data_IF_562710063936
#
_entry.id   IF_562710063936
#
_cell.length_a   1.000
_cell.length_b   1.000
_cell.length_c   1.000
_cell.angle_alpha   90.00
_cell.angle_beta   90.00
_cell.angle_gamma   90.00
#
_symmetry.space_group_name_H-M   'P 1'
#
loop_
_entity.id
_entity.type
_entity.pdbx_description
1 polymer ?
#
# COMPACT_ATOMS: atom_id res chain seq x y z
N UNK A 1 25.38 -13.90 2.89
CA UNK A 1 23.98 -14.57 3.86
C UNK A 1 24.10 -13.13 4.88
N UNK A 2 25.10 -13.16 5.84
CA UNK A 2 25.08 -12.15 7.12
C UNK A 2 24.87 -10.54 6.25
N UNK A 3 25.28 -10.23 4.92
CA UNK A 3 24.93 -8.95 4.55
C UNK A 3 23.44 -8.51 4.20
N UNK A 4 23.12 -10.00 3.32
CA UNK A 4 21.76 -10.29 2.85
C UNK A 4 20.33 -9.98 3.76
N UNK A 5 21.00 -11.53 5.07
CA UNK A 5 20.01 -10.78 5.88
C UNK A 5 19.87 -9.42 6.52
N UNK A 6 20.75 -8.50 6.67
CA UNK A 6 20.61 -7.64 7.45
C UNK A 6 20.19 -6.24 6.37
N UNK A 7 20.47 -6.22 4.77
CA UNK A 7 19.84 -6.00 3.98
C UNK A 7 18.02 -6.38 3.97
N UNK A 8 17.63 -7.14 4.26
CA UNK A 8 15.88 -7.41 4.07
C UNK A 8 15.64 -7.26 5.76
N UNK A 9 16.47 -7.17 7.00
CA UNK A 9 15.97 -6.43 7.82
C UNK A 9 15.54 -4.86 7.84
N UNK A 10 16.71 -4.31 7.22
CA UNK A 10 16.87 -2.49 7.07
C UNK A 10 15.90 -2.52 5.78
N UNK A 11 15.62 -3.57 4.76
CA UNK A 11 14.37 -2.83 4.37
C UNK A 11 13.07 -2.96 4.66
N UNK A 12 12.44 -4.10 5.75
CA UNK A 12 11.36 -4.43 6.21
C UNK A 12 11.18 -3.41 7.03
N UNK A 13 12.30 -3.11 7.49
CA UNK A 13 11.93 -1.57 9.10
C UNK A 13 11.92 -0.97 8.03
N UNK A 14 12.32 -0.28 6.92
CA UNK A 14 11.38 0.89 5.91
C UNK A 14 10.22 0.47 5.59
N UNK A 15 9.64 -0.24 5.76
CA UNK A 15 8.52 -0.56 4.99
C UNK A 15 7.60 -0.25 5.95
N UNK A 16 8.01 -1.26 6.96
CA UNK A 16 7.36 -1.07 8.22
C UNK A 16 6.72 0.83 8.61
N UNK A 17 8.17 1.42 9.14
CA UNK A 17 8.10 2.98 9.33
C UNK A 17 7.22 3.53 8.05
N UNK A 18 7.08 3.36 7.21
CA UNK A 18 6.47 4.02 5.97
C UNK A 18 4.83 3.73 6.13
N UNK A 19 4.82 2.51 6.13
CA UNK A 19 3.07 2.29 6.34
C UNK A 19 2.58 2.90 7.80
N UNK A 20 3.12 2.87 8.89
CA UNK A 20 3.44 3.77 10.10
C UNK A 20 2.91 5.02 9.94
N UNK A 21 4.04 5.36 9.36
CA UNK A 21 4.01 6.99 9.25
C UNK A 21 2.76 7.38 8.17
N UNK A 22 2.14 6.94 7.42
CA UNK A 22 1.51 7.28 6.25
C UNK A 22 -0.19 6.78 6.99
N UNK A 23 -0.04 5.65 7.79
CA UNK A 23 -1.51 4.88 8.70
C UNK A 23 -1.33 6.24 9.40
N UNK A 24 -0.53 6.86 10.43
CA UNK A 24 -0.84 7.96 11.25
C UNK A 24 -1.15 9.01 10.51
N UNK A 25 -0.50 9.46 9.51
CA UNK A 25 -1.36 10.68 8.86
C UNK A 25 -2.68 10.54 8.22
N UNK A 26 -2.93 9.68 7.52
CA UNK A 26 -4.36 9.36 7.00
C UNK A 26 -5.43 8.77 8.46
N UNK A 27 -4.97 8.52 9.52
CA UNK A 27 -5.61 8.48 10.69
C UNK A 27 -5.95 9.99 11.34
N UNK A 28 -4.93 11.07 11.20
CA UNK A 28 -5.59 12.16 11.51
C UNK A 28 -6.65 12.97 10.65
N UNK A 29 -7.40 12.74 9.60
CA UNK A 29 -7.84 13.36 8.74
C UNK A 29 -9.46 13.05 9.76
N UNK A 30 -10.78 13.90 9.62
CA UNK A 30 -11.54 13.50 9.77
C UNK A 30 -12.43 13.24 8.99
N UNK A 31 -13.48 12.51 9.31
CA UNK A 31 -14.43 11.29 8.65
C UNK A 31 -13.39 10.24 7.20
N UNK A 32 -12.29 10.46 7.44
CA UNK A 32 -11.63 9.25 6.89
C UNK A 32 -12.55 7.41 6.87
N UNK A 33 -12.94 7.38 6.11
CA UNK A 33 -13.60 5.88 6.17
C UNK A 33 -13.40 5.16 5.18
N UNK A 34 -12.53 5.47 4.62
CA UNK A 34 -11.75 4.60 3.12
C UNK A 34 -10.40 3.96 3.82
N UNK A 35 -9.53 4.12 4.15
CA UNK A 35 -8.47 3.50 4.97
C UNK A 35 -8.61 3.03 6.38
N UNK A 36 -7.90 2.11 6.82
CA UNK A 36 -7.70 1.53 8.25
C UNK A 36 -7.47 2.49 9.41
N UNK A 37 -7.80 2.87 10.60
CA UNK A 37 -7.02 4.13 10.99
C UNK A 37 -6.34 2.94 11.93
N UNK A 38 -4.75 3.74 12.17
CA UNK A 38 -4.11 3.09 13.52
C UNK A 38 -4.47 3.75 14.69
N UNK A 39 -4.48 2.38 15.52
CA UNK A 39 -5.12 2.83 16.90
C UNK A 39 -3.89 2.63 17.91
N UNK A 40 -3.14 2.07 17.86
CA UNK A 40 -1.30 1.93 18.72
C UNK A 40 -0.11 1.01 17.85
N UNK A 41 0.49 1.51 18.67
CA UNK A 41 1.85 1.03 18.27
C UNK A 41 2.42 0.53 19.44
N UNK A 42 2.77 -0.82 19.58
CA UNK A 42 3.52 -1.41 20.82
C UNK A 42 4.83 -1.97 20.24
N UNK A 43 5.50 -1.68 21.14
CA UNK A 43 7.30 -1.77 21.26
C UNK A 43 7.80 -2.68 22.51
N UNK A 44 8.43 -3.30 22.43
CA UNK A 44 9.68 -3.96 23.48
C UNK A 44 9.19 -2.94 25.05
N UNK A 45 9.70 -3.58 26.16
CA UNK A 45 9.25 -2.47 27.12
C UNK A 45 10.77 -1.67 27.48
N UNK A 46 11.86 -2.38 26.69
CA UNK A 46 13.22 -1.78 26.75
C UNK A 46 13.34 -0.65 25.89
N UNK A 47 12.38 -0.14 25.54
CA UNK A 47 12.32 1.44 24.29
C UNK A 47 10.96 2.14 24.99
N UNK A 48 10.11 1.91 25.94
CA UNK A 48 9.31 3.01 26.52
C UNK A 48 9.88 3.90 27.08
N UNK A 49 9.74 5.03 26.94
CA UNK A 49 9.79 6.65 27.66
C UNK A 49 10.36 6.57 29.15
N UNK A 50 9.28 5.92 29.52
CA UNK A 50 9.34 4.98 30.95
C UNK A 50 10.98 4.33 31.78
N UNK A 51 11.60 4.07 30.70
CA UNK A 51 12.76 3.37 30.80
C UNK A 51 13.68 3.90 30.73
N UNK A 52 13.62 5.72 30.00
CA UNK A 52 14.66 6.34 29.95
C UNK A 52 14.80 6.91 30.78
N UNK A 53 16.15 6.34 31.77
CA UNK A 53 16.39 7.60 33.22
C UNK A 53 16.98 9.26 32.47
N UNK A 54 16.07 10.25 33.06
CA UNK A 54 16.99 11.63 32.27
C UNK A 54 18.62 11.89 32.70
N UNK A 55 19.36 10.54 32.47
CA UNK A 55 20.84 11.12 32.67
C UNK A 55 21.85 10.18 31.58
N UNK A 56 20.62 9.61 30.50
CA UNK A 56 21.59 9.05 29.08
C UNK A 56 21.49 10.45 27.61
N UNK A 57 20.83 11.47 28.25
CA UNK A 57 21.06 12.97 26.81
C UNK A 57 22.43 13.96 27.52
N UNK A 58 23.34 13.25 28.27
CA UNK A 58 24.62 14.31 27.75
C UNK A 58 25.44 13.55 27.08
N UNK A 59 25.48 14.26 26.39
CA UNK A 59 26.56 14.37 24.66
C UNK A 59 27.90 14.82 25.21
N UNK A 60 28.71 14.47 26.01
CA UNK A 60 29.62 14.97 26.60
C UNK A 60 30.58 14.92 25.16
N UNK A 61 31.24 16.28 24.56
CA UNK A 61 31.87 16.41 23.91
C UNK A 61 33.49 16.22 24.05
N UNK A 62 33.32 15.03 24.18
CA UNK A 62 35.10 14.90 24.62
C UNK A 62 36.26 14.26 22.82
N UNK A 63 36.76 15.82 22.35
CA UNK A 63 37.93 15.59 21.53
C UNK A 63 39.07 14.22 22.03
N UNK A 64 39.59 13.61 21.27
CA UNK A 64 40.77 13.03 21.50
C UNK A 64 40.80 11.91 21.49
N UNK A 65 40.90 10.33 21.01
CA UNK A 65 41.92 9.67 20.92
C UNK A 65 41.69 8.57 19.73
N UNK A 66 42.66 8.24 18.67
CA UNK A 66 42.56 6.84 18.16
C UNK A 66 43.32 5.90 18.61
N UNK A 67 44.12 5.06 18.34
CA UNK A 67 43.02 3.95 17.52
C UNK A 67 43.08 2.25 18.49
N UNK A 68 42.11 2.05 18.82
CA UNK A 68 42.43 0.44 19.47
C UNK A 68 40.85 0.19 19.70
N UNK A 69 40.82 -0.91 19.58
CA UNK A 69 38.99 -1.43 20.44
C UNK A 69 37.41 -0.62 19.43
N UNK A 70 37.26 -1.33 18.13
CA UNK A 70 35.60 -1.37 18.01
C UNK A 70 34.90 -1.59 18.98
N UNK A 71 34.46 -0.33 19.92
CA UNK A 71 33.35 -0.11 20.49
C UNK A 71 32.29 0.14 20.26
N UNK A 72 31.48 -1.28 19.22
CA UNK A 72 30.22 -1.49 19.34
C UNK A 72 29.28 -0.64 20.00
N UNK A 73 28.97 0.50 20.00
CA UNK A 73 27.62 1.34 20.34
C UNK A 73 26.51 0.62 20.19
N UNK A 74 26.20 -0.03 21.11
CA UNK A 74 25.61 -1.25 21.06
C UNK A 74 23.66 -0.71 20.94
N UNK A 75 24.01 -0.47 19.53
CA UNK A 75 22.10 -0.14 18.91
C UNK A 75 20.99 -1.27 19.71
N UNK A 76 20.66 -0.96 20.87
CA UNK A 76 19.57 -1.92 20.50
C UNK A 76 18.78 -2.54 19.53
N UNK A 77 18.93 -3.75 19.55
CA UNK A 77 18.11 -4.22 18.26
C UNK A 77 16.34 -4.37 18.25
N UNK A 78 15.80 -3.49 17.57
CA UNK A 78 14.58 -3.77 17.54
C UNK A 78 14.03 -5.10 16.84
N UNK A 79 13.36 -5.93 17.76
CA UNK A 79 13.27 -7.71 17.32
C UNK A 79 12.23 -7.13 16.48
N UNK A 80 11.16 -6.38 17.13
CA UNK A 80 9.45 -6.47 16.81
C UNK A 80 8.43 -5.33 16.94
N UNK A 81 7.99 -5.26 16.38
CA UNK A 81 6.66 -4.17 16.60
C UNK A 81 5.13 -4.58 16.64
N UNK A 82 4.41 -4.40 16.93
CA UNK A 82 3.30 -4.98 16.94
C UNK A 82 2.26 -2.83 16.29
N UNK A 83 1.72 -3.43 15.13
CA UNK A 83 1.12 -2.06 14.78
C UNK A 83 -0.57 -2.43 15.11
N UNK A 84 -1.41 -1.90 16.07
CA UNK A 84 -2.52 -2.21 16.31
C UNK A 84 -3.23 -1.03 15.14
N UNK A 85 -4.12 -2.13 14.70
CA UNK A 85 -5.31 -1.00 13.61
C UNK A 85 -6.72 -1.33 13.60
N UNK A 86 -7.31 -0.74 13.78
CA UNK A 86 -9.08 -0.67 13.47
C UNK A 86 -9.00 -1.92 12.70
N UNK A 87 -10.02 -2.84 13.41
CA UNK A 87 -10.45 -4.13 12.56
C UNK A 87 -11.97 -3.92 11.61
N UNK A 88 -11.53 -4.78 10.43
CA UNK A 88 -12.92 -4.69 9.55
C UNK A 88 -12.52 -6.69 9.26
N UNK A 89 -14.61 -6.88 9.56
CA UNK A 89 -14.47 -8.19 9.44
C UNK A 89 -13.76 -9.34 8.93
N UNK A 90 -13.61 -8.46 7.01
CA UNK A 90 -12.80 -9.83 6.32
C UNK A 90 -12.11 -8.50 4.94
N UNK A 91 -11.20 -9.41 4.31
CA UNK A 91 -10.75 -9.17 3.34
C UNK A 91 -11.20 -9.88 1.89
N UNK A 92 -11.26 -8.97 0.70
CA UNK A 92 -11.82 -9.49 -0.35
C UNK A 92 -11.09 -11.13 -0.74
N UNK A 93 -9.51 -11.09 -0.15
CA UNK A 93 -9.15 -12.32 -0.34
C UNK A 93 -9.73 -13.94 0.08
N UNK A 94 -10.05 -13.38 1.43
CA UNK A 94 -10.89 -14.45 2.39
C UNK A 94 -12.16 -14.64 1.71
N UNK A 95 -12.80 -13.54 1.36
CA UNK A 95 -14.22 -13.63 0.55
C UNK A 95 -14.60 -14.41 -0.78
N UNK A 96 -13.24 -13.71 -1.52
CA UNK A 96 -13.15 -14.16 -3.06
C UNK A 96 -12.86 -15.93 -2.91
N UNK A 97 -12.21 -16.76 -2.12
CA UNK A 97 -11.76 -18.00 -1.70
C UNK A 97 -12.69 -18.50 -0.58
N UNK A 98 -14.19 -17.88 -0.01
CA UNK A 98 -14.75 -18.55 1.05
C UNK A 98 -15.22 -19.87 0.21
N UNK A 99 -15.67 -20.81 1.51
CA UNK A 99 -15.97 -22.18 0.96
C UNK A 99 -17.13 -22.32 2.34
N UNK A 100 -18.79 -22.63 1.76
CA UNK A 100 -18.81 -22.65 0.63
C UNK A 100 -19.19 -20.67 -0.13
N UNK A 101 -19.22 -20.67 -1.41
CA UNK A 101 -18.76 -19.58 -2.16
C UNK A 101 -19.91 -18.53 -1.76
N UNK A 102 -19.26 -17.51 -1.06
CA UNK A 102 -19.98 -16.06 -0.71
C UNK A 102 -20.85 -16.12 -2.03
N UNK A 103 -21.87 -15.90 -2.33
CA UNK A 103 -23.03 -15.12 -3.39
C UNK A 103 -22.96 -14.03 -3.40
N UNK A 104 -22.39 -13.07 -3.92
CA UNK A 104 -23.26 -11.61 -3.80
C UNK A 104 -23.86 -11.38 -5.34
N UNK A 105 -24.88 -10.74 -4.97
CA UNK A 105 -25.99 -9.90 -6.23
C UNK A 105 -24.86 -8.94 -6.68
N UNK A 106 -25.39 -8.52 -8.22
CA UNK A 106 -24.85 -7.39 -9.00
C UNK A 106 -24.98 -6.44 -8.57
N UNK A 107 -26.28 -6.18 -7.40
CA UNK A 107 -25.86 -4.57 -6.79
C UNK A 107 -25.14 -4.71 -5.41
N UNK A 108 -24.70 -5.54 -4.59
CA UNK A 108 -23.50 -5.72 -4.34
C UNK A 108 -22.06 -5.47 -4.75
N UNK A 109 -21.41 -6.11 -6.01
CA UNK A 109 -20.59 -6.28 -6.75
C UNK A 109 -20.62 -4.52 -7.54
N UNK A 110 -21.50 -3.78 -7.89
CA UNK A 110 -21.52 -2.42 -7.85
C UNK A 110 -21.61 -1.45 -6.77
N UNK A 111 -21.76 -1.55 -5.56
CA UNK A 111 -21.56 -1.17 -4.47
C UNK A 111 -19.94 -0.84 -3.73
N UNK A 112 -19.71 -2.35 -4.18
CA UNK A 112 -17.97 -2.73 -3.90
C UNK A 112 -17.39 -2.12 -4.72
N UNK A 113 -17.34 -2.34 -6.17
CA UNK A 113 -16.51 -1.18 -7.12
C UNK A 113 -16.63 0.10 -6.85
N UNK A 114 -17.82 0.52 -6.85
CA UNK A 114 -17.75 2.37 -6.72
C UNK A 114 -17.12 2.37 -5.01
N UNK A 115 -17.21 1.99 -3.83
CA UNK A 115 -16.52 2.24 -2.60
C UNK A 115 -14.95 1.87 -2.52
N UNK A 116 -14.54 0.58 -3.87
CA UNK A 116 -13.39 0.73 -4.20
C UNK A 116 -12.77 1.94 -4.61
N UNK A 117 -13.29 2.44 -5.60
CA UNK A 117 -12.72 3.92 -7.03
C UNK A 117 -12.93 4.96 -5.64
N UNK A 118 -14.12 5.05 -4.88
CA UNK A 118 -13.86 6.08 -3.38
C UNK A 118 -12.81 6.14 -3.00
N UNK A 119 -12.13 4.85 -2.36
CA UNK A 119 -10.87 4.84 -1.59
C UNK A 119 -9.42 4.72 -2.56
N UNK A 120 -9.73 4.42 -3.54
CA UNK A 120 -8.39 4.99 -4.56
C UNK A 120 -8.71 6.58 -5.13
N UNK A 121 -9.90 6.92 -5.27
CA UNK A 121 -9.84 9.03 -5.43
C UNK A 121 -9.08 9.17 -4.40
N UNK A 122 -9.64 8.96 -3.26
CA UNK A 122 -9.14 9.10 -2.12
C UNK A 122 -7.62 9.39 -1.69
N UNK A 123 -6.94 8.25 -1.71
CA UNK A 123 -5.48 8.37 -1.65
C UNK A 123 -4.86 8.84 -2.87
N UNK A 124 -5.52 9.18 -3.93
CA UNK A 124 -4.81 9.49 -5.26
C UNK A 124 -4.57 11.20 -5.10
N UNK A 125 -5.95 11.84 -4.54
CA UNK A 125 -6.07 13.00 -4.01
C UNK A 125 -5.32 13.60 -3.07
N UNK A 126 -4.35 12.58 -2.33
CA UNK A 126 -3.77 13.00 -0.89
C UNK A 126 -2.70 12.78 -1.81
N UNK A 127 -2.13 12.80 -2.93
CA UNK A 127 -1.12 12.11 -4.21
C UNK A 127 -0.19 10.98 -3.70
N UNK A 128 -0.71 10.03 -2.78
CA UNK A 128 -0.50 8.94 -2.40
C UNK A 128 -0.74 7.60 -3.05
N UNK A 129 0.16 6.78 -3.95
CA UNK A 129 0.10 5.87 -4.60
C UNK A 129 0.34 4.54 -4.04
N UNK A 130 -0.50 3.39 -3.99
CA UNK A 130 -0.18 2.76 -3.19
C UNK A 130 0.59 1.34 -3.52
N UNK A 131 1.01 1.11 -4.63
CA UNK A 131 1.52 0.16 -5.36
C UNK A 131 1.81 -1.17 -4.96
N UNK A 132 0.67 -1.75 -4.21
CA UNK A 132 0.71 -3.44 -4.24
C UNK A 132 -0.98 -3.64 -3.96
N UNK A 133 -1.79 -2.73 -4.92
CA UNK A 133 -3.37 -3.25 -4.73
C UNK A 133 -3.86 -4.57 -5.28
N UNK A 134 -4.26 -5.66 -3.83
CA UNK A 134 -4.68 -6.52 -4.68
C UNK A 134 -5.68 -7.35 -3.38
N UNK A 135 -6.56 -8.32 -3.54
CA UNK A 135 -7.93 -8.91 -2.80
C UNK A 135 -7.89 -8.67 -1.22
N UNK A 136 -6.38 -9.06 -0.59
CA UNK A 136 -5.41 -8.95 0.61
C UNK A 136 -5.83 -7.64 1.53
N UNK A 137 -5.41 -6.51 0.73
CA UNK A 137 -5.21 -5.14 0.80
C UNK A 137 -6.70 -4.26 0.80
N UNK A 138 -8.31 -4.91 0.29
CA UNK A 138 -9.14 -4.44 0.75
C UNK A 138 -9.98 -4.89 1.54
N UNK A 139 -10.22 -4.16 2.56
CA UNK A 139 -11.30 -4.69 3.71
C UNK A 139 -12.63 -4.20 3.06
N UNK A 140 -13.79 -5.54 3.89
CA UNK A 140 -14.91 -5.11 3.81
C UNK A 140 -15.57 -5.74 4.91
N UNK A 141 -17.07 -4.94 4.87
CA UNK A 141 -17.68 -5.25 6.36
C UNK A 141 -19.28 -5.95 5.13
N UNK A 142 -20.33 -6.16 6.72
CA UNK A 142 -21.18 -7.03 6.23
C UNK A 142 -21.82 -5.82 5.40
N UNK A 143 -21.75 -4.25 5.62
CA UNK A 143 -22.91 -3.58 4.78
C UNK A 143 -22.06 -2.91 3.57
N UNK A 144 -21.03 -3.53 3.13
CA UNK A 144 -20.29 -3.70 1.77
C UNK A 144 -19.29 -2.16 1.63
N UNK A 145 -18.94 -1.93 2.81
CA UNK A 145 -17.60 -0.80 2.79
C UNK A 145 -16.72 -1.28 2.44
N UNK A 146 -16.12 -0.69 2.51
CA UNK A 146 -14.52 -0.59 1.72
C UNK A 146 -13.29 0.28 2.29
N UNK A 147 -12.48 -0.75 2.82
CA UNK A 147 -11.43 0.02 3.48
C UNK A 147 -10.18 -0.59 2.66
N UNK A 148 -9.24 0.47 2.72
CA UNK A 148 -7.24 -0.12 1.93
C UNK A 148 -6.86 -0.11 3.10
N UNK A 149 -5.82 -1.36 3.23
CA UNK A 149 -4.66 -1.65 4.54
C UNK A 149 -3.44 -1.74 3.22
N UNK A 150 -2.06 -1.67 4.09
CA UNK A 150 -1.01 -2.46 3.62
C UNK A 150 -0.29 -1.50 3.20
N UNK A 151 -0.21 -0.09 3.99
CA UNK A 151 0.57 0.96 3.05
C UNK A 151 2.37 0.94 2.94
N UNK A 152 2.54 -0.54 3.24
CA UNK A 152 4.37 -0.85 3.43
C UNK A 152 4.73 -0.16 2.00
N UNK A 153 4.44 -0.61 0.68
CA UNK A 153 5.37 -0.15 -0.43
C UNK A 153 4.25 0.89 -1.01
N UNK A 154 3.02 1.43 0.09
CA UNK A 154 3.01 3.30 -0.80
C UNK A 154 3.68 4.50 -1.20
N UNK A 155 3.47 4.83 -1.82
CA UNK A 155 4.58 6.00 -2.00
C UNK A 155 3.72 7.39 -2.30
N UNK A 156 3.97 8.81 -1.45
CA UNK A 156 4.32 9.94 -2.37
C UNK A 156 4.45 10.28 -4.03
N UNK A 157 4.03 10.68 -5.06
CA UNK A 157 4.41 11.07 -6.31
C UNK A 157 5.20 12.16 -6.36
N UNK A 158 6.43 12.50 -6.38
CA UNK A 158 7.06 13.62 -6.55
C UNK A 158 5.66 14.58 -7.45
N UNK A 159 5.59 15.98 -7.06
CA UNK A 159 4.89 17.24 -7.97
C UNK A 159 5.41 17.23 -9.30
N UNK A 160 5.34 16.97 -10.21
CA UNK A 160 6.04 17.09 -11.08
C UNK A 160 5.07 17.86 -12.25
N UNK A 161 5.50 19.34 -11.84
CA UNK A 161 4.88 20.27 -12.52
C UNK A 161 4.09 20.73 -14.31
N UNK A 162 4.54 19.60 -15.03
CA UNK A 162 3.78 19.97 -16.31
C UNK A 162 3.08 18.51 -16.39
N UNK A 163 2.83 17.58 -15.76
CA UNK A 163 2.07 16.48 -15.77
C UNK A 163 0.71 16.67 -14.70
N UNK A 164 1.09 17.75 -13.41
CA UNK A 164 0.01 18.21 -12.69
C UNK A 164 -0.91 19.48 -13.43
N UNK A 165 -0.20 20.54 -14.95
CA UNK A 165 -1.13 21.10 -15.82
C UNK A 165 -2.25 19.88 -16.24
N UNK A 166 -2.06 19.24 -17.00
CA UNK A 166 -2.73 18.76 -17.50
C UNK A 166 -3.40 17.52 -16.95
N UNK A 167 -2.93 16.98 -15.90
CA UNK A 167 -3.89 15.99 -15.25
C UNK A 167 -5.12 16.78 -14.33
N UNK A 168 -4.49 18.21 -13.69
CA UNK A 168 -5.73 19.05 -13.27
C UNK A 168 -6.50 19.53 -14.11
N UNK A 169 -6.70 19.43 -15.82
CA UNK A 169 -7.10 20.03 -16.74
C UNK A 169 -7.72 18.76 -16.75
N UNK A 170 -7.54 17.67 -16.90
CA UNK A 170 -8.31 16.19 -17.19
C UNK A 170 -9.12 16.32 -15.95
N UNK A 171 -9.00 16.31 -14.79
CA UNK A 171 -9.87 16.37 -13.86
C UNK A 171 -10.50 17.34 -13.62
N UNK A 172 -10.50 18.45 -13.90
CA UNK A 172 -10.83 19.74 -13.73
C UNK A 172 -12.63 18.94 -14.89
N UNK A 173 -12.53 19.19 -16.41
CA UNK A 173 -12.99 18.39 -17.13
C UNK A 173 -14.13 17.20 -16.69
N UNK A 174 -13.32 16.36 -16.06
CA UNK A 174 -14.17 14.64 -15.83
C UNK A 174 -15.03 15.61 -14.55
N UNK A 175 -14.82 16.08 -13.59
CA UNK A 175 -15.43 16.88 -12.63
C UNK A 175 -16.43 17.71 -13.12
N UNK A 176 -16.71 17.94 -14.27
CA UNK A 176 -17.61 18.95 -14.45
C UNK A 176 -19.25 18.36 -15.08
N UNK A 177 -18.79 16.93 -15.61
CA UNK A 177 -19.72 15.92 -16.16
C UNK A 177 -20.49 15.03 -14.96
N UNK A 178 -19.59 14.68 -13.64
CA UNK A 178 -20.80 14.25 -12.88
C UNK A 178 -20.91 14.82 -11.65
N UNK A 179 -21.23 15.96 -11.06
CA UNK A 179 -21.73 16.85 -10.34
C UNK A 179 -23.21 17.78 -10.11
N UNK A 180 -24.22 16.66 -9.41
CA UNK A 180 -24.92 17.41 -8.95
C UNK A 180 -25.00 16.85 -7.38
N UNK A 181 -25.21 18.13 -6.33
CA UNK A 181 -25.28 18.03 -5.12
C UNK A 181 -24.25 17.86 -4.03
N UNK A 182 -23.80 18.58 -3.55
CA UNK A 182 -23.89 18.96 -2.08
C UNK A 182 -22.52 19.99 -2.35
N UNK A 183 -22.36 20.92 -0.63
CA UNK A 183 -21.24 22.36 -0.61
C UNK A 183 -20.09 21.92 -0.81
N UNK A 184 -19.75 22.36 -2.39
CA UNK A 184 -18.28 21.86 -2.95
C UNK A 184 -17.79 22.86 -2.50
N UNK A 185 -17.23 24.03 -2.02
CA UNK A 185 -16.08 25.19 -1.40
C UNK A 185 -15.60 24.40 -0.20
N UNK A 186 -16.12 23.37 0.86
CA UNK A 186 -15.57 23.51 1.82
C UNK A 186 -14.97 22.08 1.47
N UNK A 187 -15.13 21.26 1.03
CA UNK A 187 -14.68 19.67 0.32
C UNK A 187 -13.22 19.92 -0.04
N UNK A 188 -13.29 20.95 -1.21
CA UNK A 188 -12.76 21.27 -1.71
C UNK A 188 -11.23 22.31 -0.95
N UNK A 189 -11.38 22.67 -0.03
CA UNK A 189 -10.30 23.36 1.00
C UNK A 189 -9.65 22.55 1.39
N UNK A 190 -10.73 21.67 2.53
CA UNK A 190 -9.86 20.76 2.87
C UNK A 190 -9.07 19.54 2.06
N UNK A 191 -9.46 19.28 1.32
CA UNK A 191 -8.77 18.83 0.48
C UNK A 191 -7.27 19.23 -0.10
N UNK A 192 -6.96 20.67 -0.67
CA UNK A 192 -6.21 20.99 -0.46
C UNK A 192 -4.92 21.17 0.53
N UNK A 193 -5.46 21.28 1.70
CA UNK A 193 -4.89 21.70 2.96
C UNK A 193 -4.47 19.91 3.05
N UNK A 194 -5.37 19.60 2.92
CA UNK A 194 -5.19 18.12 2.91
C UNK A 194 -3.92 17.25 2.32
N UNK A 195 -3.92 17.48 0.98
CA UNK A 195 -2.52 17.62 0.05
C UNK A 195 -1.27 18.09 0.42
N UNK A 196 -1.23 18.97 1.10
CA UNK A 196 -0.36 20.10 1.21
C UNK A 196 0.75 19.07 2.36
N UNK A 197 -0.64 18.69 3.86
CA UNK A 197 -0.05 18.84 4.83
C UNK A 197 0.52 17.18 4.59
N UNK A 198 -0.30 16.02 3.59
CA UNK A 198 0.47 15.06 3.66
C UNK A 198 1.55 15.02 3.10
N UNK A 199 1.76 15.65 1.73
CA UNK A 199 3.26 15.75 0.73
C UNK A 199 4.63 16.56 1.84
N UNK A 200 4.01 17.75 2.43
CA UNK A 200 4.85 18.68 3.32
C UNK A 200 5.62 17.59 3.95
N UNK A 201 4.78 16.84 5.13
CA UNK A 201 5.33 15.20 5.69
C UNK A 201 5.87 14.66 5.41
N UNK A 202 5.88 14.19 4.21
CA UNK A 202 6.58 13.12 3.01
C UNK A 202 7.71 13.34 2.62
N UNK A 203 8.02 14.93 2.33
CA UNK A 203 8.82 15.59 1.90
C UNK A 203 10.06 16.20 2.41
N UNK A 204 9.77 16.41 3.83
CA UNK A 204 10.79 16.65 4.60
C UNK A 204 11.68 15.56 5.35
N UNK A 205 10.82 14.44 5.26
CA UNK A 205 11.58 12.82 5.28
C UNK A 205 13.01 12.75 4.16
N UNK A 206 12.33 13.51 2.89
CA UNK A 206 13.87 13.48 2.21
C UNK A 206 15.12 14.56 2.68
N UNK A 207 14.96 15.06 3.21
CA UNK A 207 15.87 16.56 3.74
C UNK A 207 17.10 15.33 3.99
N UNK A 208 17.21 15.22 5.73
CA UNK A 208 17.84 14.33 5.90
C UNK A 208 18.28 12.68 5.52
N UNK A 209 17.92 12.49 4.34
CA UNK A 209 18.67 11.62 3.04
C UNK A 209 19.89 11.97 2.72
N UNK A 210 21.01 11.29 3.18
CA UNK A 210 22.17 11.44 2.46
C UNK A 210 21.71 10.87 0.88
N UNK A 211 22.02 11.00 -0.46
CA UNK A 211 21.82 10.31 -1.96
C UNK A 211 22.19 8.75 -1.57
N UNK A 212 21.82 8.05 -1.08
CA UNK A 212 22.08 6.57 -0.64
C UNK A 212 21.53 6.08 -1.97
N UNK A 213 21.80 5.63 -3.06
CA UNK A 213 21.50 4.84 -4.31
C UNK A 213 19.60 4.43 -3.94
N UNK A 214 18.80 4.66 -4.73
CA UNK A 214 17.99 3.89 -4.45
C UNK A 214 17.91 2.54 -4.07
N UNK A 215 17.72 1.98 -2.77
CA UNK A 215 17.78 0.66 -2.86
C UNK A 215 16.37 0.03 -3.79
N UNK A 216 17.19 -1.05 -4.71
CA UNK A 216 15.93 -1.22 -5.91
C UNK A 216 15.31 -2.73 -5.56
N UNK A 217 14.18 -2.18 -4.49
CA UNK A 217 13.08 -3.36 -4.52
C UNK A 217 12.64 -3.53 -5.64
N UNK A 218 13.07 -4.70 -6.40
CA UNK A 218 12.85 -5.25 -8.03
C UNK A 218 11.30 -5.83 -7.64
N UNK A 219 10.92 -5.92 -6.10
CA UNK A 219 9.13 -6.86 -6.22
C UNK A 219 8.34 -5.40 -5.81
N UNK A 220 7.80 -4.74 -6.63
CA UNK A 220 6.84 -3.50 -6.52
C UNK A 220 5.33 -4.21 -6.98
N UNK A 221 4.26 -4.01 -6.10
CA UNK A 221 3.04 -4.64 -6.79
C UNK A 221 3.41 -6.15 -6.71
N UNK A 222 2.09 -6.86 -6.08
CA UNK A 222 1.95 -8.12 -6.20
C UNK A 222 1.68 -8.10 -7.77
N UNK A 223 2.18 -9.61 -8.62
CA UNK A 223 2.55 -9.87 -9.87
C UNK A 223 1.53 -10.15 -10.95
N UNK A 224 0.14 -10.92 -10.09
CA UNK A 224 -0.93 -10.63 -10.72
C UNK A 224 -1.42 -9.54 -11.30
N UNK A 225 -1.53 -8.32 -9.87
CA UNK A 225 -2.10 -7.19 -10.42
C UNK A 225 -1.45 -6.13 -10.34
N UNK A 226 -0.08 -6.18 -11.09
CA UNK A 226 1.62 -5.43 -11.50
C UNK A 226 1.05 -4.75 -12.86
N UNK A 227 1.00 -3.49 -13.13
CA UNK A 227 0.13 -3.09 -14.36
C UNK A 227 2.03 -2.69 -15.18
N UNK A 228 1.73 -3.26 -16.64
CA UNK A 228 2.36 -2.87 -17.47
C UNK A 228 3.61 -1.83 -17.62
N UNK A 229 3.07 -0.55 -17.42
CA UNK A 229 3.78 0.16 -17.11
C UNK A 229 4.85 -0.15 -15.80
N UNK A 230 4.77 -0.53 -14.67
CA UNK A 230 5.58 -0.71 -13.61
C UNK A 230 6.39 -1.86 -14.03
N UNK A 231 6.27 -2.90 -15.07
CA UNK A 231 6.95 -3.66 -15.97
C UNK A 231 7.80 -3.53 -17.09
N UNK A 232 7.60 -2.11 -18.02
CA UNK A 232 8.31 -2.16 -18.84
C UNK A 232 9.09 -0.94 -18.98
N UNK A 233 8.72 0.50 -17.89
CA UNK A 233 9.26 1.73 -17.80
C UNK A 233 9.50 1.80 -16.09
N UNK A 234 9.43 1.36 -15.13
CA UNK A 234 10.08 1.58 -14.23
C UNK A 234 11.37 2.28 -14.19
N UNK A 235 11.67 3.39 -13.54
CA UNK A 235 11.06 3.51 -12.53
C UNK A 235 9.92 4.77 -12.60
N UNK A 236 9.59 4.98 -14.05
CA UNK A 236 8.08 5.95 -14.26
C UNK A 236 6.93 5.24 -14.36
N UNK A 237 6.00 5.55 -13.40
CA UNK A 237 4.84 4.90 -13.32
C UNK A 237 4.17 5.86 -12.35
N UNK A 238 2.66 5.85 -12.36
CA UNK A 238 1.73 7.05 -11.78
C UNK A 238 0.50 6.27 -10.99
N UNK A 239 -0.45 7.14 -11.04
CA UNK A 239 -1.47 6.91 -10.14
C UNK A 239 -2.33 5.37 -11.05
N UNK A 240 -2.11 5.59 -12.24
CA UNK A 240 -2.71 4.29 -13.07
C UNK A 240 -2.19 3.24 -13.09
N UNK A 241 -0.98 3.04 -12.41
CA UNK A 241 -0.89 1.42 -12.06
C UNK A 241 -1.48 0.78 -10.51
N UNK A 242 -2.28 1.71 -9.81
CA UNK A 242 -3.45 0.94 -8.97
C UNK A 242 -4.76 1.27 -9.92
N UNK A 243 -5.04 2.12 -10.51
CA UNK A 243 -6.43 1.67 -11.40
C UNK A 243 -6.20 0.24 -12.27
N UNK A 244 -5.06 0.24 -12.77
CA UNK A 244 -5.02 -1.63 -13.12
C UNK A 244 -5.06 -2.46 -12.23
N UNK A 245 -4.35 -2.30 -11.08
CA UNK A 245 -5.04 -3.22 -9.92
C UNK A 245 -5.97 -3.23 -9.99
N UNK A 246 -7.02 -2.03 -9.83
CA UNK A 246 -7.94 -2.38 -9.18
C UNK A 246 -9.19 -3.27 -10.40
N UNK A 247 -8.64 -2.71 -11.62
CA UNK A 247 -9.61 -3.53 -12.66
C UNK A 247 -9.31 -5.33 -12.79
N UNK A 248 -7.94 -5.71 -12.11
CA UNK A 248 -7.89 -7.00 -12.51
C UNK A 248 -8.72 -7.31 -10.78
N UNK A 249 -8.93 -7.05 -9.98
CA UNK A 249 -9.66 -7.24 -8.56
C UNK A 249 -10.93 -7.03 -8.88
N UNK A 250 -11.92 -6.28 -9.60
CA UNK A 250 -13.20 -5.98 -10.18
C UNK A 250 -13.46 -7.03 -11.31
N UNK A 251 -12.15 -7.72 -11.80
CA UNK A 251 -12.43 -9.21 -12.42
C UNK A 251 -13.33 -10.00 -11.75
N UNK A 252 -12.32 -10.65 -10.87
CA UNK A 252 -12.61 -11.52 -9.55
C UNK A 252 -14.02 -11.64 -8.97
N UNK A 253 -13.87 -10.27 -8.52
CA UNK A 253 -15.51 -9.86 -8.03
C UNK A 253 -16.43 -10.43 -8.89
N UNK A 254 -16.69 -10.06 -10.42
CA UNK A 254 -17.70 -10.53 -11.30
C UNK A 254 -17.77 -11.88 -10.99
N UNK A 255 -16.80 -13.00 -10.95
CA UNK A 255 -16.88 -14.01 -10.95
C UNK A 255 -17.48 -14.59 -9.47
N UNK A 256 -17.78 -13.57 -8.21
CA UNK A 256 -18.70 -13.95 -7.00
C UNK A 256 -19.51 -13.56 -7.44
N UNK A 257 -20.31 -12.59 -8.51
CA UNK A 257 -21.39 -12.85 -8.67
C UNK A 257 -22.40 -14.12 -9.25
N UNK A 258 -23.48 -14.44 -8.30
CA UNK A 258 -24.59 -15.39 -7.82
C UNK A 258 -24.63 -15.72 -9.63
N UNK A 259 -25.32 -14.12 -10.29
CA UNK A 259 -25.87 -14.24 -12.00
C UNK A 259 -24.62 -15.07 -12.71
N UNK A 260 -23.87 -14.32 -12.67
CA UNK A 260 -22.29 -14.97 -13.85
C UNK A 260 -21.93 -16.44 -13.64
N UNK A 261 -22.12 -16.90 -12.07
CA UNK A 261 -21.71 -17.79 -11.86
C UNK A 261 -22.40 -19.24 -11.98
N UNK A 262 -24.05 -18.96 -12.53
CA UNK A 262 -24.70 -20.10 -13.21
C UNK A 262 -24.76 -19.94 -14.23
N UNK A 263 -23.64 -19.47 -15.61
CA UNK A 263 -23.90 -19.31 -16.34
C UNK A 263 -22.90 -20.77 -17.31
N UNK A 264 -23.28 -20.97 -18.19
CA UNK A 264 -22.83 -22.24 -18.88
C UNK A 264 -21.63 -22.37 -18.78
N UNK A 265 -21.22 -21.22 -19.39
CA UNK A 265 -19.12 -20.72 -19.81
C UNK A 265 -18.98 -20.21 -18.49
N UNK A 266 -19.14 -20.07 -17.47
CA UNK A 266 -18.36 -19.86 -16.51
C UNK A 266 -17.50 -20.85 -15.77
N UNK A 267 -16.21 -20.15 -15.63
CA UNK A 267 -15.03 -21.37 -15.31
C UNK A 267 -14.19 -20.74 -14.38
N UNK A 268 -13.97 -20.91 -13.38
CA UNK A 268 -13.63 -19.93 -12.20
C UNK A 268 -12.30 -19.68 -12.72
N UNK A 269 -11.85 -20.20 -13.04
CA UNK A 269 -9.98 -20.83 -12.99
C UNK A 269 -9.85 -19.28 -14.29
N UNK A 270 -10.91 -18.90 -15.13
CA UNK A 270 -10.44 -17.65 -15.84
C UNK A 270 -10.90 -16.12 -14.98
N UNK A 271 -11.25 -16.18 -13.54
CA UNK A 271 -11.02 -15.28 -12.57
C UNK A 271 -10.01 -14.25 -12.76
N UNK A 272 -8.89 -14.89 -12.63
CA UNK A 272 -7.25 -14.02 -12.42
C UNK A 272 -6.82 -13.86 -14.05
N UNK A 273 -7.37 -12.64 -14.28
CA UNK A 273 -6.47 -12.05 -15.90
C UNK A 273 -5.33 -12.31 -16.09
N UNK A 274 -4.45 -11.56 -14.89
CA UNK A 274 -2.82 -11.83 -15.36
C UNK A 274 -2.30 -12.62 -14.80
N UNK A 275 -2.08 -13.78 -14.65
CA UNK A 275 -1.75 -15.59 -13.73
C UNK A 275 -0.45 -15.06 -14.49
N UNK A 276 0.39 -15.18 -14.05
CA UNK A 276 2.28 -15.54 -14.27
C UNK A 276 3.30 -16.02 -13.15
N UNK A 277 4.17 -16.54 -13.44
CA UNK A 277 5.19 -16.82 -12.23
C UNK A 277 6.35 -16.37 -12.64
N UNK A 278 6.48 -15.22 -13.50
CA UNK A 278 7.40 -14.18 -13.61
C UNK A 278 6.93 -12.99 -14.35
N UNK A 279 7.50 -11.87 -14.44
CA UNK A 279 7.49 -10.37 -14.60
C UNK A 279 8.77 -9.87 -15.13
N UNK A 280 8.82 -10.52 -16.57
CA UNK A 280 10.40 -9.89 -17.19
C UNK A 280 10.26 -8.41 -17.78
N UNK A 281 11.21 -7.53 -17.31
CA UNK A 281 12.62 -7.81 -16.77
C UNK A 281 12.68 -8.20 -15.08
N UNK A 282 11.65 -7.39 -14.65
CA UNK A 282 11.67 -7.35 -12.86
C UNK A 282 11.48 -8.07 -12.15
N UNK A 283 10.69 -9.32 -12.68
CA UNK A 283 11.08 -10.82 -11.69
C UNK A 283 11.21 -11.64 -12.86
N UNK A 284 11.92 -11.72 -13.32
CA UNK A 284 12.57 -13.01 -14.10
C UNK A 284 12.16 -14.18 -13.35
N UNK A 285 12.11 -15.45 -14.37
CA UNK A 285 11.19 -16.94 -13.72
C UNK A 285 12.94 -17.56 -13.35
N UNK A 286 13.59 -16.94 -12.75
CA UNK A 286 14.88 -17.73 -11.93
C UNK A 286 14.55 -19.33 -11.27
N UNK A 287 14.74 -20.41 -12.02
CA UNK A 287 15.24 -21.73 -10.89
C UNK A 287 13.59 -21.84 -10.16
N UNK A 288 12.44 -22.01 -11.04
CA UNK A 288 11.15 -22.49 -10.26
C UNK A 288 11.36 -24.34 -10.65
N UNK A 289 11.71 -24.77 -10.06
CA UNK A 289 11.32 -26.57 -10.22
C UNK A 289 10.03 -26.52 -10.09
N UNK A 290 9.48 -26.96 -11.64
CA UNK A 290 7.70 -27.17 -11.60
C UNK A 290 7.89 -28.33 -10.64
N UNK A 291 6.84 -28.05 -9.48
CA UNK A 291 6.21 -28.95 -8.84
C UNK A 291 5.14 -29.70 -9.78
N UNK A 292 5.03 -31.05 -9.60
CA UNK A 292 4.05 -31.58 -10.78
C UNK A 292 2.82 -31.10 -10.06
N UNK A 293 2.41 -30.60 -8.90
CA UNK A 293 1.58 -30.23 -8.40
C UNK A 293 1.08 -28.78 -8.82
N UNK A 294 -0.01 -28.75 -9.77
CA UNK A 294 -0.53 -27.62 -10.47
C UNK A 294 -0.95 -26.00 -9.49
N UNK A 295 -0.73 -26.26 -7.79
CA UNK A 295 -1.42 -25.85 -6.72
C UNK A 295 -0.48 -24.50 -5.93
N UNK A 296 0.72 -24.25 -6.40
CA UNK A 296 1.44 -23.36 -6.07
C UNK A 296 1.48 -22.08 -6.24
N UNK A 297 0.10 -21.23 -6.00
CA UNK A 297 0.07 -19.49 -5.76
C UNK A 297 0.78 -19.45 -4.87
N UNK A 298 2.20 -18.40 -4.92
CA UNK A 298 3.02 -18.10 -4.12
C UNK A 298 2.41 -16.77 -3.48
N UNK A 299 2.40 -16.82 -2.11
CA UNK A 299 2.02 -16.07 -1.22
C UNK A 299 2.03 -14.29 -1.56
N UNK A 300 3.12 -14.58 -2.35
CA UNK A 300 3.66 -12.98 -3.18
C UNK A 300 2.91 -12.63 -4.59
N UNK A 301 1.86 -13.44 -4.88
CA UNK A 301 1.01 -13.52 -6.35
C UNK A 301 -0.38 -12.82 -5.74
N UNK A 302 -0.98 -12.92 -4.52
CA UNK A 302 -2.16 -12.70 -3.76
C UNK A 302 -1.95 -11.54 -2.70
#
# INVERSE_FOLDING_TARGET
EIEENIFKCVYQARLTYREIFILRKLSEIEENIFTTKLVDIIYPKQFQPSCYKEGDAEMKDETKKGPSGVGETGMMKITFIFIVMEYVQTDFRKLLNSTPKTQLKEEHIITIMYNQLCALNFLHTANIVHRDLKPGNFLIDSTCNVKVCDFGLARVMPHIPSVDKDMKKLQKELYKYTSSSTSHKERKTRLGEFKEMVTSALSDTRKDREKTPRDISSVIMSRWYRSPEVILTYPYYNQGCDIWSLGCIASELVFCCSTYSQLPSFDNRKRFIFQGDSCFPISPAKGLKRSEKNESVSANDQ
#
